data_IF_036196925130
#
_entry.id   IF_036196925130
#
_cell.length_a   1.000
_cell.length_b   1.000
_cell.length_c   1.000
_cell.angle_alpha   90.00
_cell.angle_beta   90.00
_cell.angle_gamma   90.00
#
_symmetry.space_group_name_H-M   'P 1'
#
loop_
_entity.id
_entity.type
_entity.pdbx_description
1 polymer ?
#
# COMPACT_ATOMS: atom_id res chain seq x y z
N UNK A 1 -3.66 48.12 -66.59
CA UNK A 1 -2.67 47.83 -65.77
C UNK A 1 -3.02 48.36 -64.61
N UNK A 2 -2.73 47.70 -63.34
CA UNK A 2 -2.88 47.90 -62.10
C UNK A 2 -3.92 47.04 -61.21
N UNK A 3 -4.28 46.21 -61.07
CA UNK A 3 -5.40 45.67 -60.25
C UNK A 3 -5.01 44.24 -59.89
N UNK A 4 -3.86 43.66 -60.54
CA UNK A 4 -4.45 41.81 -60.13
C UNK A 4 -3.20 41.44 -59.29
N UNK A 5 -1.95 42.19 -58.78
CA UNK A 5 -1.17 41.56 -57.97
C UNK A 5 -0.85 41.64 -56.98
N UNK A 6 -2.07 42.00 -56.34
CA UNK A 6 -2.19 42.07 -54.80
C UNK A 6 -3.08 41.10 -54.27
N UNK A 7 -3.27 39.96 -54.23
CA UNK A 7 -4.07 39.12 -54.25
C UNK A 7 -3.59 37.17 -54.11
N UNK A 8 -2.47 37.14 -54.62
CA UNK A 8 -1.70 36.12 -53.98
C UNK A 8 -0.37 35.51 -53.52
N UNK A 9 -0.62 36.24 -52.01
CA UNK A 9 0.56 36.08 -51.74
C UNK A 9 -0.05 35.91 -49.96
N UNK A 10 0.40 35.51 -49.29
CA UNK A 10 0.04 33.55 -48.47
C UNK A 10 -0.97 33.63 -47.25
N UNK A 11 -2.19 33.09 -47.61
CA UNK A 11 -3.44 32.82 -46.73
C UNK A 11 -2.96 31.20 -46.66
N UNK A 12 -1.79 30.36 -47.14
CA UNK A 12 -2.06 29.25 -47.17
C UNK A 12 -0.90 28.49 -45.97
N UNK A 13 0.01 29.28 -45.62
CA UNK A 13 0.83 29.13 -44.58
C UNK A 13 0.49 29.46 -43.31
N UNK A 14 -0.42 30.15 -42.39
CA UNK A 14 -1.03 31.25 -42.11
C UNK A 14 -1.30 29.92 -40.94
N UNK A 15 -2.29 28.93 -41.58
CA UNK A 15 -3.39 28.30 -41.06
C UNK A 15 -2.24 26.62 -40.20
N UNK A 16 -0.87 26.59 -41.23
CA UNK A 16 -0.42 25.34 -40.62
C UNK A 16 0.40 25.71 -39.15
N UNK A 17 0.62 26.49 -39.26
CA UNK A 17 2.06 27.47 -38.39
C UNK A 17 0.78 27.70 -37.15
N UNK A 18 -0.02 28.11 -37.37
CA UNK A 18 -1.04 28.46 -35.72
C UNK A 18 -1.35 27.35 -35.53
N UNK A 19 -1.93 26.36 -36.42
CA UNK A 19 -1.79 24.86 -35.62
C UNK A 19 -0.89 24.08 -35.10
N UNK A 20 0.21 24.62 -35.71
CA UNK A 20 1.66 23.65 -35.04
C UNK A 20 1.56 24.46 -33.62
N UNK A 21 1.28 25.96 -33.40
CA UNK A 21 1.59 26.89 -32.44
C UNK A 21 0.52 26.05 -31.14
N UNK A 22 -0.68 26.10 -31.50
CA UNK A 22 -1.66 25.43 -30.95
C UNK A 22 -1.12 24.43 -30.35
N UNK A 23 -0.46 23.28 -30.84
CA UNK A 23 -0.48 21.79 -30.59
C UNK A 23 0.79 21.98 -29.42
N UNK A 24 2.13 23.14 -30.14
CA UNK A 24 3.00 22.83 -28.87
C UNK A 24 2.62 23.84 -27.60
N UNK A 25 1.91 24.93 -27.70
CA UNK A 25 1.16 25.32 -26.73
C UNK A 25 0.58 24.69 -25.39
N UNK A 26 -0.22 23.65 -26.00
CA UNK A 26 -1.13 22.80 -25.60
C UNK A 26 -0.05 20.87 -25.11
N UNK A 27 0.33 21.01 -25.43
CA UNK A 27 1.43 19.79 -25.41
C UNK A 27 2.75 20.38 -24.58
N UNK A 28 3.02 21.92 -24.44
CA UNK A 28 3.70 22.07 -23.22
C UNK A 28 3.05 22.77 -21.78
N UNK A 29 1.85 23.01 -22.13
CA UNK A 29 1.00 22.84 -21.26
C UNK A 29 0.39 21.67 -20.49
N UNK A 30 0.74 20.36 -21.14
CA UNK A 30 0.24 19.16 -20.62
C UNK A 30 1.40 18.73 -20.04
N UNK A 31 2.48 18.97 -20.72
CA UNK A 31 4.16 18.52 -20.08
C UNK A 31 3.85 19.01 -18.72
N UNK A 32 3.70 20.50 -18.99
CA UNK A 32 3.94 21.38 -17.33
C UNK A 32 3.27 20.67 -16.06
N UNK A 33 2.09 20.72 -17.06
CA UNK A 33 0.69 20.05 -15.73
C UNK A 33 1.05 18.44 -15.17
N UNK A 34 1.48 17.95 -15.97
CA UNK A 34 2.25 16.13 -15.96
C UNK A 34 3.46 16.11 -14.91
N UNK A 35 3.94 16.99 -15.27
CA UNK A 35 5.75 17.69 -14.11
C UNK A 35 5.13 18.45 -12.94
N UNK A 36 3.97 18.87 -12.88
CA UNK A 36 3.50 19.78 -11.80
C UNK A 36 3.10 18.44 -10.56
N UNK A 37 2.03 17.54 -11.11
CA UNK A 37 1.27 16.47 -10.56
C UNK A 37 2.28 15.58 -10.56
N UNK A 38 3.10 15.36 -11.15
CA UNK A 38 4.07 14.19 -10.79
C UNK A 38 4.90 14.14 -9.38
N UNK A 39 5.35 15.85 -9.29
CA UNK A 39 6.06 16.13 -8.83
C UNK A 39 5.30 16.29 -6.89
N UNK A 40 3.98 16.62 -6.99
CA UNK A 40 2.91 16.43 -5.90
C UNK A 40 2.98 14.62 -5.11
N UNK A 41 2.88 13.84 -6.52
CA UNK A 41 2.29 12.31 -6.20
C UNK A 41 3.46 12.05 -5.87
N UNK A 42 5.18 12.62 -6.24
CA UNK A 42 6.03 11.89 -5.41
C UNK A 42 6.28 12.30 -4.07
N UNK A 43 6.00 13.94 -3.67
CA UNK A 43 6.09 13.85 -2.53
C UNK A 43 4.59 13.43 -1.74
N UNK A 44 3.51 13.12 -2.03
CA UNK A 44 2.30 12.32 -1.47
C UNK A 44 3.07 10.77 -1.33
N UNK A 45 3.49 10.32 -1.91
CA UNK A 45 3.88 8.79 -2.01
C UNK A 45 4.79 8.79 -0.99
N UNK A 46 5.76 9.60 -0.98
CA UNK A 46 6.89 9.51 0.00
C UNK A 46 6.00 9.82 1.91
N UNK A 47 5.75 10.99 1.73
CA UNK A 47 4.87 11.40 3.08
C UNK A 47 3.73 10.17 3.45
N UNK A 48 3.11 9.45 2.64
CA UNK A 48 2.57 8.27 2.99
C UNK A 48 3.22 7.28 3.48
N UNK A 49 4.24 6.68 2.54
CA UNK A 49 5.52 6.01 3.16
C UNK A 49 6.21 6.45 4.27
N UNK A 50 6.47 7.22 4.73
CA UNK A 50 6.76 7.62 6.21
C UNK A 50 5.61 7.53 7.37
N UNK A 51 4.55 7.77 7.28
CA UNK A 51 3.63 7.72 7.73
C UNK A 51 2.82 6.43 8.26
N UNK A 52 2.71 5.34 7.60
CA UNK A 52 2.90 4.52 7.26
C UNK A 52 4.28 3.31 8.34
N UNK A 53 5.11 3.75 7.67
CA UNK A 53 6.51 3.16 8.02
C UNK A 53 6.89 3.73 9.80
N UNK A 54 5.96 4.73 10.16
CA UNK A 54 6.44 5.29 11.33
C UNK A 54 5.13 4.94 12.38
N UNK A 55 4.02 4.46 11.96
CA UNK A 55 2.98 3.86 12.89
C UNK A 55 3.48 2.70 13.16
N UNK A 56 3.92 2.09 12.42
CA UNK A 56 4.66 0.02 12.45
C UNK A 56 5.46 0.50 13.49
N UNK A 57 6.19 0.75 13.61
CA UNK A 57 7.33 1.38 14.54
C UNK A 57 6.37 2.01 16.05
N UNK A 58 5.82 2.93 15.61
CA UNK A 58 4.79 2.84 17.00
C UNK A 58 4.67 2.05 18.25
N UNK A 59 3.65 1.01 17.13
CA UNK A 59 2.74 0.23 17.31
C UNK A 59 4.69 -1.21 18.15
N UNK A 60 4.96 -1.76 17.08
CA UNK A 60 6.09 -2.49 17.84
C UNK A 60 6.69 -2.00 19.12
N UNK A 61 7.27 -0.82 19.05
CA UNK A 61 7.70 0.01 20.37
C UNK A 61 6.65 -0.21 21.92
N UNK A 62 5.73 0.09 20.99
CA UNK A 62 4.41 0.44 22.20
C UNK A 62 4.29 -1.06 22.78
N UNK A 63 4.40 -2.33 21.81
CA UNK A 63 4.15 -3.63 22.41
C UNK A 63 4.96 -4.17 23.21
N UNK A 64 6.18 -3.88 22.71
CA UNK A 64 7.60 -3.68 24.01
C UNK A 64 7.83 -3.38 24.85
N UNK A 65 7.55 -2.76 25.19
CA UNK A 65 7.24 -1.02 26.20
C UNK A 65 6.16 -2.01 27.21
N UNK A 66 5.05 -2.51 26.33
CA UNK A 66 4.18 -3.07 27.72
C UNK A 66 4.56 -4.77 28.13
N UNK A 67 5.56 -5.00 27.98
CA UNK A 67 6.13 -6.76 28.38
C UNK A 67 6.74 -6.46 29.49
N UNK A 68 6.19 -6.76 30.67
CA UNK A 68 6.90 -6.80 32.25
C UNK A 68 8.26 -8.03 31.96
N UNK A 69 9.98 -7.61 32.44
CA UNK A 69 10.33 -8.56 32.30
C UNK A 69 9.95 -9.97 33.37
N UNK A 70 9.30 -9.69 34.15
CA UNK A 70 8.33 -10.64 35.10
C UNK A 70 7.62 -11.80 34.16
N UNK A 71 7.03 -11.32 33.35
CA UNK A 71 5.81 -11.50 33.04
C UNK A 71 6.48 -13.21 31.71
N UNK A 72 7.87 -12.01 31.25
CA UNK A 72 8.61 -13.18 30.10
C UNK A 72 9.07 -14.02 31.02
N UNK A 73 9.53 -14.11 32.33
CA UNK A 73 9.97 -14.93 33.11
C UNK A 73 8.91 -16.57 32.96
N UNK A 74 7.88 -16.13 33.76
CA UNK A 74 6.51 -17.12 34.20
C UNK A 74 6.44 -17.56 32.52
N UNK A 75 6.15 -16.74 31.53
CA UNK A 75 5.65 -17.35 30.33
C UNK A 75 7.12 -18.88 29.74
N UNK A 76 7.76 -18.23 29.87
CA UNK A 76 8.81 -19.37 29.07
C UNK A 76 9.14 -20.84 30.67
N UNK A 77 8.72 -20.87 31.60
CA UNK A 77 8.45 -21.81 32.65
C UNK A 77 6.84 -23.28 31.83
N UNK A 78 6.11 -22.28 31.36
CA UNK A 78 5.21 -22.90 30.93
C UNK A 78 4.71 -22.99 29.19
N UNK A 79 5.40 -23.44 28.02
CA UNK A 79 5.39 -23.33 27.22
C UNK A 79 3.78 -23.92 26.44
N UNK A 80 3.78 -24.73 27.11
CA UNK A 80 2.48 -25.82 25.91
C UNK A 80 1.60 -24.39 25.36
N UNK A 81 1.03 -23.52 26.25
CA UNK A 81 0.38 -22.90 25.32
C UNK A 81 0.43 -21.78 24.21
N UNK A 82 1.90 -21.47 24.44
CA UNK A 82 2.72 -21.05 23.33
C UNK A 82 2.61 -21.20 22.60
N UNK A 83 3.18 -22.75 22.44
CA UNK A 83 3.22 -23.77 21.16
C UNK A 83 2.08 -23.94 20.34
N UNK A 84 1.28 -23.78 21.01
CA UNK A 84 -0.40 -24.56 20.06
C UNK A 84 -0.67 -23.03 19.54
N UNK A 85 -0.98 -22.16 20.18
CA UNK A 85 -0.74 -20.66 19.52
C UNK A 85 0.24 -20.62 18.19
N UNK A 86 1.78 -20.88 18.47
CA UNK A 86 2.32 -20.26 17.12
C UNK A 86 2.29 -21.82 16.17
N UNK A 87 1.87 -23.05 16.73
CA UNK A 87 1.27 -24.17 15.74
C UNK A 87 -0.42 -23.90 14.94
N UNK A 88 -1.27 -23.06 15.29
CA UNK A 88 -1.94 -22.26 15.41
C UNK A 88 -2.18 -20.81 14.34
N UNK A 89 -1.46 -20.23 14.12
CA UNK A 89 -0.54 -18.94 13.75
C UNK A 89 -0.41 -19.06 12.71
N UNK A 90 0.50 -20.39 12.24
CA UNK A 90 1.64 -20.64 11.53
C UNK A 90 0.91 -21.90 10.27
N UNK A 91 -0.21 -23.10 10.99
CA UNK A 91 -0.53 -23.56 10.44
C UNK A 91 -2.26 -23.32 10.18
N UNK A 92 -2.33 -23.22 10.80
CA UNK A 92 -4.37 -22.59 10.82
C UNK A 92 -4.52 -21.47 10.03
N UNK A 93 -3.65 -20.12 9.98
CA UNK A 93 -3.84 -19.10 9.37
C UNK A 93 -3.87 -18.98 7.88
N UNK A 94 -2.34 -19.71 7.65
CA UNK A 94 -2.20 -19.83 6.20
C UNK A 94 -2.49 -21.13 5.07
N UNK A 95 -3.33 -22.14 5.95
CA UNK A 95 -4.22 -23.01 5.93
C UNK A 95 -5.70 -22.12 5.38
N UNK A 96 -6.15 -21.41 5.99
CA UNK A 96 -7.36 -20.58 5.91
C UNK A 96 -6.87 -19.43 4.49
N UNK A 97 -5.95 -19.15 4.72
CA UNK A 97 -5.28 -18.51 3.34
C UNK A 97 -5.43 -19.16 1.76
N UNK A 98 -4.51 -20.36 2.23
CA UNK A 98 -4.87 -21.21 0.85
C UNK A 98 -6.12 -21.82 1.06
N UNK A 99 -7.01 -21.54 1.17
CA UNK A 99 -8.46 -22.26 1.31
C UNK A 99 -9.26 -21.44 0.40
N UNK A 100 -8.92 -19.81 0.64
CA UNK A 100 -9.28 -18.98 -0.22
C UNK A 100 -9.10 -18.39 -0.95
N UNK A 101 -7.72 -18.58 -1.38
CA UNK A 101 -7.06 -18.67 -2.66
C UNK A 101 -7.88 -19.61 -3.65
N UNK A 102 -7.86 -20.91 -3.42
CA UNK A 102 -8.49 -22.08 -3.75
C UNK A 102 -10.03 -21.56 -3.95
N UNK A 103 -10.70 -21.11 -3.33
CA UNK A 103 -12.35 -20.59 -3.38
C UNK A 103 -12.70 -19.70 -4.41
N UNK A 104 -11.94 -18.71 -3.84
CA UNK A 104 -11.92 -17.51 -5.14
C UNK A 104 -11.26 -17.54 -6.55
N UNK A 105 -10.49 -18.64 -6.43
CA UNK A 105 -9.72 -18.97 -8.08
C UNK A 105 -8.28 -17.83 -8.48
N UNK A 106 -8.50 -17.52 -7.53
CA UNK A 106 -7.05 -16.19 -7.14
C UNK A 106 -6.08 -16.47 -8.71
N UNK A 107 -5.68 -15.40 -9.30
CA UNK A 107 -4.25 -15.70 -10.21
C UNK A 107 -3.08 -15.48 -9.25
N UNK A 108 -2.23 -16.20 -10.07
CA UNK A 108 -0.74 -16.81 -8.88
C UNK A 108 -0.30 -15.11 -8.34
N UNK A 109 -0.23 -14.15 -8.73
CA UNK A 109 0.17 -13.16 -8.01
C UNK A 109 -0.72 -12.46 -6.82
N UNK A 110 -1.52 -12.71 -6.59
CA UNK A 110 -2.74 -12.30 -5.61
C UNK A 110 -2.99 -13.53 -4.74
N UNK A 111 -2.82 -14.91 -5.23
CA UNK A 111 -2.75 -15.22 -4.18
C UNK A 111 -1.29 -15.87 -3.39
N UNK A 112 -0.34 -15.61 -3.85
CA UNK A 112 1.17 -15.27 -3.18
C UNK A 112 0.92 -14.15 -2.24
N UNK A 113 0.40 -12.68 -2.51
CA UNK A 113 0.10 -12.02 -1.30
C UNK A 113 -0.76 -11.84 -0.49
N UNK A 114 -1.53 -12.63 -0.77
CA UNK A 114 -2.78 -13.14 0.48
C UNK A 114 -2.23 -14.07 1.31
N UNK A 115 -1.03 -15.55 1.17
CA UNK A 115 -0.07 -16.22 1.48
C UNK A 115 0.81 -15.92 2.34
N UNK A 116 1.39 -14.93 1.87
CA UNK A 116 2.65 -14.16 2.66
C UNK A 116 1.98 -13.12 3.75
N UNK A 117 0.47 -12.87 3.61
CA UNK A 117 0.23 -12.08 4.64
C UNK A 117 -0.49 -12.91 5.80
N UNK A 118 -0.82 -13.78 5.37
CA UNK A 118 -1.15 -14.89 6.02
C UNK A 118 -0.32 -15.83 7.11
N UNK A 119 1.15 -15.40 6.81
CA UNK A 119 2.42 -15.87 7.45
C UNK A 119 2.44 -14.79 8.43
N UNK A 120 2.38 -13.74 8.17
CA UNK A 120 2.71 -12.61 9.37
C UNK A 120 2.12 -13.08 10.64
N UNK A 121 3.13 -12.68 11.40
CA UNK A 121 2.77 -13.29 12.62
C UNK A 121 1.84 -12.12 13.31
N UNK A 122 0.11 -12.93 13.79
CA UNK A 122 -0.54 -11.87 14.63
C UNK A 122 -0.02 -10.64 15.70
N UNK A 123 -0.12 -9.42 15.48
CA UNK A 123 0.07 -8.68 16.28
C UNK A 123 -1.02 -8.65 17.86
N UNK A 124 -1.11 -8.36 18.99
CA UNK A 124 -1.57 -8.43 19.98
C UNK A 124 -3.28 -7.75 19.65
N UNK A 125 -3.47 -7.76 18.31
CA UNK A 125 -5.15 -8.15 18.41
C UNK A 125 -6.00 -9.15 18.92
N UNK A 126 -5.30 -10.62 19.02
CA UNK A 126 -5.69 -11.72 19.62
C UNK A 126 -5.81 -11.60 21.05
N UNK A 127 -4.90 -10.93 21.83
CA UNK A 127 -5.67 -10.49 23.28
C UNK A 127 -6.80 -9.47 23.37
N UNK A 128 -7.15 -8.74 22.16
CA UNK A 128 -7.70 -8.23 22.32
C UNK A 128 -9.25 -8.86 21.95
N UNK A 129 -9.28 -9.96 20.87
CA UNK A 129 -10.65 -10.71 20.46
C UNK A 129 -10.46 -11.51 21.82
N UNK A 130 -9.77 -11.99 22.86
CA UNK A 130 -9.85 -12.90 23.66
C UNK A 130 -10.29 -12.45 24.85
N UNK A 131 -9.87 -11.02 24.87
CA UNK A 131 -11.06 -9.96 26.20
C UNK A 131 -12.46 -10.07 25.55
N UNK A 132 -12.62 -10.32 24.45
CA UNK A 132 -13.54 -9.82 24.00
C UNK A 132 -14.82 -11.24 23.92
N UNK A 133 -14.28 -12.33 23.75
CA UNK A 133 -14.89 -13.35 24.31
C UNK A 133 -15.20 -14.44 25.49
N UNK A 134 -14.41 -13.30 26.52
CA UNK A 134 -14.67 -14.05 27.82
C UNK A 134 -13.46 -15.31 27.80
N UNK A 135 -12.24 -15.14 27.07
CA UNK A 135 -11.18 -16.08 27.01
C UNK A 135 -10.48 -15.76 28.16
N UNK A 136 -9.93 -16.83 28.26
CA UNK A 136 -8.83 -16.91 29.69
C UNK A 136 -7.63 -16.34 28.68
N UNK A 137 -7.61 -15.19 28.75
CA UNK A 137 -6.37 -14.00 28.57
C UNK A 137 -4.81 -14.69 29.52
N UNK A 138 -5.05 -15.51 30.67
CA UNK A 138 -4.10 -15.97 31.11
C UNK A 138 -4.10 -17.29 31.20
N UNK A 139 -3.41 -17.82 30.30
CA UNK A 139 -2.91 -19.18 30.01
C UNK A 139 -2.67 -19.86 31.02
N UNK A 140 -3.28 -20.20 32.15
CA UNK A 140 -2.59 -21.12 33.21
C UNK A 140 -2.12 -22.23 33.24
#
# INVERSE_FOLDING_TARGET
MQTDILLSLPQMELGQNTTLGMNLETSMFENVTVIEVAQWRVVLDLVNTIIMTSNTINLMLGMGAAISVTELWMHTKRPIGAVIGMLGQFAVLPAIGFCLCLLFKLQPYEALGVLIISCCPGGSFSNFFTFWVDGDLALR
#
